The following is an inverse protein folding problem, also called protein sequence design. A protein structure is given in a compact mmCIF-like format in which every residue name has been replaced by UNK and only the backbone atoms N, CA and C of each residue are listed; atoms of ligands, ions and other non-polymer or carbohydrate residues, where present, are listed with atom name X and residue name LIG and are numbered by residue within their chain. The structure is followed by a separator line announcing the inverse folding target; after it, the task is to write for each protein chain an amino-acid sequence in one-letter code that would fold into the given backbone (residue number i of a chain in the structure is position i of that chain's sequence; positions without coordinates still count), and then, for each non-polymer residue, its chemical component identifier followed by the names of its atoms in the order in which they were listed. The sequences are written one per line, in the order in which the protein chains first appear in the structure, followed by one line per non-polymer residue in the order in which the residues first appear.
data_IF_065884296071
#
_entry.id   IF_065884296071
#
_cell.length_a   1.000
_cell.length_b   1.000
_cell.length_c   1.000
_cell.angle_alpha   90.00
_cell.angle_beta   90.00
_cell.angle_gamma   90.00
#
_symmetry.space_group_name_H-M   'P 1'
#
loop_
_entity.id
_entity.type
_entity.pdbx_description
1 polymer ?
#
# COMPACT_ATOMS: atom_id res chain seq x y z
N UNK A 1 -30.12 -0.63 -58.54
CA UNK A 1 -28.99 -1.01 -57.84
C UNK A 1 -29.41 -0.55 -56.07
N UNK A 2 -28.35 -1.99 -55.64
CA UNK A 2 -28.36 -2.19 -54.20
C UNK A 2 -27.22 -1.07 -53.61
N UNK A 3 -27.75 -0.23 -52.61
CA UNK A 3 -26.34 0.57 -52.01
C UNK A 3 -26.24 -0.11 -51.04
N UNK A 4 -25.50 -1.34 -50.53
CA UNK A 4 -24.73 -1.73 -50.07
C UNK A 4 -23.80 -0.84 -48.67
N UNK A 5 -24.52 -0.56 -47.68
CA UNK A 5 -24.36 -0.10 -46.52
C UNK A 5 -23.18 -0.68 -45.91
N UNK A 6 -22.01 -0.73 -46.00
CA UNK A 6 -20.91 -1.72 -45.35
C UNK A 6 -20.75 -0.68 -43.76
N UNK A 7 -21.09 -1.37 -42.84
CA UNK A 7 -20.49 -0.90 -41.42
C UNK A 7 -19.28 -1.09 -41.21
N UNK A 8 -18.73 -0.02 -40.20
CA UNK A 8 -17.54 -0.08 -39.87
C UNK A 8 -17.03 -0.94 -38.73
N UNK A 9 -16.13 -2.22 -38.99
CA UNK A 9 -15.99 -3.01 -37.73
C UNK A 9 -15.60 -2.41 -36.38
N UNK A 10 -15.11 -0.81 -36.36
CA UNK A 10 -14.63 -0.62 -35.04
C UNK A 10 -16.04 -0.15 -33.96
N UNK A 11 -16.97 -0.08 -35.07
CA UNK A 11 -18.30 0.84 -34.23
C UNK A 11 -19.44 -0.67 -34.00
N UNK A 12 -18.82 -1.67 -34.19
CA UNK A 12 -19.84 -2.81 -34.10
C UNK A 12 -19.76 -3.62 -32.96
N UNK A 13 -18.67 -3.10 -32.06
CA UNK A 13 -17.88 -3.63 -30.88
C UNK A 13 -18.59 -2.39 -29.97
N UNK A 14 -19.23 -2.22 -29.15
CA UNK A 14 -20.15 -1.89 -28.13
C UNK A 14 -19.25 -1.57 -27.15
N UNK A 15 -18.26 -0.61 -27.01
CA UNK A 15 -17.17 -0.34 -26.12
C UNK A 15 -17.85 0.46 -25.00
N UNK A 16 -17.70 0.06 -23.57
CA UNK A 16 -17.90 0.98 -22.40
C UNK A 16 -16.92 2.21 -22.13
N UNK A 17 -17.83 3.30 -22.08
CA UNK A 17 -17.36 4.32 -21.99
C UNK A 17 -16.12 4.65 -20.81
N UNK A 18 -15.28 5.03 -21.17
CA UNK A 18 -14.22 5.16 -20.10
C UNK A 18 -13.37 6.69 -20.30
N UNK A 19 -13.51 7.20 -18.71
CA UNK A 19 -13.02 8.78 -18.62
C UNK A 19 -11.35 8.47 -18.02
N UNK A 20 -10.38 9.08 -18.71
CA UNK A 20 -9.21 9.05 -18.92
C UNK A 20 -8.81 10.35 -17.47
N UNK A 21 -7.70 9.76 -16.36
CA UNK A 21 -7.32 10.41 -15.43
C UNK A 21 -7.51 12.16 -15.20
N UNK A 22 -7.36 12.71 -16.33
CA UNK A 22 -7.03 13.88 -16.99
C UNK A 22 -8.38 14.23 -16.87
N UNK A 23 -9.36 14.00 -17.33
CA UNK A 23 -10.61 14.16 -17.60
C UNK A 23 -11.49 14.25 -16.57
N UNK A 24 -11.56 12.92 -15.56
CA UNK A 24 -11.98 13.16 -14.52
C UNK A 24 -11.49 14.24 -13.49
N UNK A 25 -10.44 14.77 -13.68
CA UNK A 25 -9.87 15.86 -13.12
C UNK A 25 -10.59 16.99 -13.12
N UNK A 26 -10.51 17.48 -14.68
CA UNK A 26 -11.47 18.56 -15.13
C UNK A 26 -12.53 18.45 -15.03
N UNK A 27 -13.49 17.70 -15.06
CA UNK A 27 -14.38 17.20 -14.54
C UNK A 27 -15.01 17.64 -12.91
N UNK A 28 -14.18 17.16 -12.56
CA UNK A 28 -14.14 17.52 -10.57
C UNK A 28 -13.84 18.72 -10.62
N UNK A 29 -12.96 19.33 -11.00
CA UNK A 29 -13.02 21.04 -11.21
C UNK A 29 -14.36 22.10 -11.72
N UNK A 30 -14.28 21.55 -12.98
CA UNK A 30 -15.74 22.13 -13.05
C UNK A 30 -16.93 22.23 -12.73
N UNK A 31 -17.00 20.72 -11.87
CA UNK A 31 -18.37 20.98 -10.94
C UNK A 31 -18.07 20.79 -9.59
N UNK A 32 -16.84 21.60 -8.93
CA UNK A 32 -16.74 22.78 -7.69
C UNK A 32 -16.69 23.70 -7.89
N UNK A 33 -16.89 24.59 -9.52
CA UNK A 33 -16.93 25.92 -9.49
C UNK A 33 -18.71 26.18 -10.03
N UNK A 34 -19.49 25.42 -9.89
CA UNK A 34 -20.90 25.12 -10.61
C UNK A 34 -21.47 25.46 -8.51
N UNK A 35 -22.86 26.67 -9.03
CA UNK A 35 -23.55 26.99 -7.83
C UNK A 35 -24.61 25.73 -7.53
N UNK A 36 -24.99 26.06 -6.18
CA UNK A 36 -26.34 24.90 -5.97
C UNK A 36 -27.55 25.38 -6.83
N UNK A 37 -27.53 24.20 -7.66
CA UNK A 37 -29.11 24.42 -8.64
C UNK A 37 -28.46 23.73 -9.89
N UNK A 38 -27.72 24.14 -10.21
CA UNK A 38 -26.76 24.13 -11.91
C UNK A 38 -26.13 22.66 -11.67
N UNK A 39 -25.52 21.92 -10.67
CA UNK A 39 -24.58 20.79 -10.03
C UNK A 39 -25.84 19.47 -11.62
N UNK A 40 -27.17 19.84 -11.01
CA UNK A 40 -27.94 18.47 -11.72
C UNK A 40 -27.70 18.86 -13.19
N UNK A 41 -28.03 20.05 -13.61
CA UNK A 41 -28.27 19.99 -15.25
C UNK A 41 -26.56 19.60 -16.14
N UNK A 42 -25.64 20.16 -14.93
CA UNK A 42 -24.51 19.37 -15.78
C UNK A 42 -24.43 18.19 -15.93
N UNK A 43 -24.35 17.49 -14.79
CA UNK A 43 -24.44 16.12 -14.10
C UNK A 43 -25.00 15.49 -15.68
N UNK A 44 -26.50 15.55 -15.86
CA UNK A 44 -27.44 15.42 -16.76
C UNK A 44 -26.15 15.29 -18.18
N UNK A 45 -26.38 16.83 -18.70
CA UNK A 45 -25.84 17.54 -19.73
C UNK A 45 -23.95 16.49 -19.95
N UNK A 46 -23.47 16.26 -19.35
CA UNK A 46 -21.88 15.43 -19.27
C UNK A 46 -22.38 13.67 -19.21
N UNK A 47 -23.75 13.13 -18.85
CA UNK A 47 -24.23 11.89 -18.81
C UNK A 47 -23.35 10.94 -17.36
N UNK A 48 -23.50 11.86 -16.56
CA UNK A 48 -22.39 11.63 -15.10
C UNK A 48 -23.41 11.35 -13.68
N UNK A 49 -23.25 10.61 -13.19
CA UNK A 49 -24.05 10.39 -11.83
C UNK A 49 -23.47 10.96 -10.54
N UNK A 50 -23.83 11.31 -9.55
CA UNK A 50 -23.49 11.44 -8.25
C UNK A 50 -22.67 10.95 -7.75
N UNK A 51 -22.59 9.64 -7.91
CA UNK A 51 -22.48 8.30 -7.26
C UNK A 51 -20.85 8.74 -7.79
N UNK A 52 -20.33 8.78 -8.98
CA UNK A 52 -19.02 8.73 -9.86
C UNK A 52 -18.51 9.37 -9.59
N UNK A 53 -19.23 10.95 -9.47
CA UNK A 53 -18.15 11.86 -8.97
C UNK A 53 -17.67 11.82 -7.49
N UNK A 54 -18.38 11.23 -6.42
CA UNK A 54 -18.25 10.95 -5.27
C UNK A 54 -17.12 9.88 -5.07
N UNK A 55 -16.98 8.30 -6.07
CA UNK A 55 -16.18 7.65 -6.30
C UNK A 55 -14.54 8.13 -6.91
N UNK A 56 -14.74 9.34 -7.43
CA UNK A 56 -13.62 9.84 -7.75
C UNK A 56 -12.88 10.83 -7.21
N UNK A 57 -13.45 11.80 -6.08
CA UNK A 57 -13.54 12.30 -4.93
C UNK A 57 -12.14 11.25 -4.06
N UNK A 58 -12.56 10.24 -3.72
CA UNK A 58 -12.10 9.22 -2.98
C UNK A 58 -11.04 8.48 -3.68
N UNK A 59 -11.20 8.51 -4.74
CA UNK A 59 -9.71 7.68 -5.79
C UNK A 59 -9.12 8.68 -5.34
N UNK A 60 -9.20 10.24 -5.89
CA UNK A 60 -7.98 11.30 -5.60
C UNK A 60 -7.48 11.44 -4.15
N UNK A 61 -8.28 11.52 -3.51
CA UNK A 61 -7.92 11.28 -1.64
C UNK A 61 -6.76 10.06 -1.26
N UNK A 62 -7.02 9.30 -2.34
CA UNK A 62 -6.18 7.97 -2.31
C UNK A 62 -4.71 8.07 -2.17
N UNK A 63 -3.93 7.71 -1.92
CA UNK A 63 -2.09 7.48 -2.28
C UNK A 63 -1.92 7.01 -4.30
N UNK A 64 -3.14 6.21 -4.33
CA UNK A 64 -2.77 5.70 -5.85
C UNK A 64 -3.73 6.89 -7.00
N UNK A 65 -4.22 8.10 -6.63
CA UNK A 65 -5.07 8.98 -7.42
C UNK A 65 -6.03 8.64 -8.06
N UNK A 66 -6.96 9.35 -8.56
CA UNK A 66 -7.93 9.35 -10.02
C UNK A 66 -7.22 8.24 -11.23
N UNK A 67 -6.01 7.79 -11.49
CA UNK A 67 -5.44 7.16 -11.91
C UNK A 67 -6.21 5.32 -12.30
N UNK A 68 -5.53 4.78 -13.28
CA UNK A 68 -6.30 3.35 -14.01
C UNK A 68 -5.68 2.59 -12.29
N UNK A 69 -6.23 2.11 -11.83
CA UNK A 69 -6.11 0.83 -10.62
C UNK A 69 -5.42 -0.23 -11.13
N UNK A 70 -4.05 0.04 -11.08
CA UNK A 70 -2.89 -1.45 -11.61
C UNK A 70 -3.71 -2.28 -10.80
N UNK A 71 -4.21 -3.34 -11.61
CA UNK A 71 -4.38 -5.00 -10.71
C UNK A 71 -3.78 -5.73 -10.56
N UNK A 72 -3.35 -6.41 -9.59
CA UNK A 72 -2.32 -7.66 -9.38
C UNK A 72 -1.85 -7.15 -8.05
N UNK A 73 -1.19 -8.22 -7.40
CA UNK A 73 -0.25 -7.92 -6.09
C UNK A 73 0.62 -7.41 -5.91
N UNK A 74 -0.01 -5.88 -5.38
CA UNK A 74 1.79 -4.41 -5.51
C UNK A 74 2.99 -5.53 -5.33
N UNK A 75 4.01 -5.17 -5.64
CA UNK A 75 5.36 -6.25 -5.51
C UNK A 75 5.79 -5.33 -3.74
N UNK A 76 6.16 -6.72 -2.84
CA UNK A 76 6.80 -6.30 -2.20
C UNK A 76 8.09 -5.11 -2.08
N UNK A 77 7.69 -4.14 -0.96
CA UNK A 77 8.52 -3.16 -1.32
C UNK A 77 10.02 -3.35 -1.10
N UNK A 78 10.91 -2.98 -1.64
CA UNK A 78 12.48 -3.20 -1.33
C UNK A 78 12.58 -3.14 0.36
N UNK A 79 12.38 -2.03 1.22
CA UNK A 79 12.51 -1.60 2.33
C UNK A 79 11.38 -2.82 3.23
N UNK A 80 10.86 -3.44 2.62
CA UNK A 80 9.65 -4.36 3.42
C UNK A 80 10.63 -5.81 3.60
N UNK A 81 11.36 -5.79 2.47
CA UNK A 81 12.32 -6.80 2.22
C UNK A 81 13.71 -6.57 3.31
N UNK A 82 14.11 -5.73 3.50
CA UNK A 82 15.02 -4.52 4.44
C UNK A 82 14.70 -5.30 5.56
N UNK A 83 13.59 -4.67 6.11
CA UNK A 83 12.77 -4.96 7.25
C UNK A 83 12.62 -6.07 7.84
N UNK A 84 12.85 -7.22 6.75
CA UNK A 84 12.42 -8.66 7.72
C UNK A 84 13.91 -8.81 7.52
N UNK A 85 15.02 -8.84 6.88
CA UNK A 85 16.13 -9.20 6.88
C UNK A 85 16.47 -8.66 8.10
N UNK A 86 16.45 -7.37 8.45
CA UNK A 86 16.76 -6.52 9.74
C UNK A 86 16.25 -7.24 10.95
N UNK A 87 15.37 -7.68 11.14
CA UNK A 87 14.64 -8.19 11.87
C UNK A 87 15.00 -9.87 12.61
N UNK A 88 15.19 -10.57 11.21
CA UNK A 88 15.57 -11.55 11.69
C UNK A 88 17.24 -12.03 12.29
N UNK A 89 18.00 -11.04 11.46
CA UNK A 89 19.20 -10.99 11.94
C UNK A 89 19.68 -10.23 13.28
N UNK A 90 18.71 -9.44 13.81
CA UNK A 90 18.60 -8.98 15.19
C UNK A 90 18.02 -10.13 15.77
N UNK A 91 17.01 -10.67 15.62
CA UNK A 91 16.52 -11.84 16.91
C UNK A 91 17.73 -13.10 17.06
N UNK A 92 18.77 -13.28 15.70
CA UNK A 92 19.47 -14.13 15.77
C UNK A 92 20.61 -13.62 16.38
N UNK A 93 21.23 -12.27 16.57
CA UNK A 93 22.02 -11.56 17.42
C UNK A 93 21.58 -11.46 18.37
N UNK A 94 20.94 -11.10 19.01
CA UNK A 94 20.01 -10.85 20.22
C UNK A 94 20.21 -12.47 21.11
N UNK A 95 19.44 -13.55 20.05
CA UNK A 95 19.96 -15.04 20.69
C UNK A 95 21.57 -15.44 21.40
N UNK A 96 22.35 -14.92 20.14
CA UNK A 96 24.08 -14.95 20.76
C UNK A 96 24.60 -14.42 22.01
N UNK A 97 23.95 -13.22 21.92
CA UNK A 97 24.56 -12.40 23.13
C UNK A 97 23.86 -12.91 24.36
N UNK A 98 22.13 -13.61 24.23
CA UNK A 98 22.09 -13.68 25.77
C UNK A 98 22.70 -15.29 26.00
N UNK A 99 23.27 -15.69 24.94
CA UNK A 99 23.71 -16.75 25.39
C UNK A 99 25.10 -16.89 25.91
N UNK A 100 25.89 -16.06 24.96
CA UNK A 100 27.16 -15.29 25.83
C UNK A 100 27.09 -14.46 27.30
N UNK A 101 26.13 -13.66 27.30
CA UNK A 101 25.59 -13.52 28.56
C UNK A 101 25.56 -14.63 30.05
N UNK A 102 24.53 -15.69 29.56
CA UNK A 102 24.39 -17.01 29.99
C UNK A 102 26.09 -17.19 30.40
N UNK A 103 26.66 -17.88 29.87
CA UNK A 103 27.96 -17.90 29.93
C UNK A 103 28.97 -17.55 30.90
N UNK A 104 28.79 -16.38 30.67
CA UNK A 104 29.92 -15.13 31.72
C UNK A 104 29.28 -15.24 32.83
N UNK A 105 28.07 -15.38 33.11
CA UNK A 105 26.92 -15.59 34.69
C UNK A 105 27.16 -16.65 34.88
N UNK A 106 27.38 -18.17 34.71
CA UNK A 106 27.73 -19.30 34.97
C UNK A 106 29.18 -19.29 35.28
N UNK A 107 30.17 -19.03 34.38
CA UNK A 107 31.79 -18.41 34.82
C UNK A 107 31.94 -17.54 36.21
N UNK A 108 31.26 -16.82 36.11
CA UNK A 108 31.40 -16.09 37.64
C UNK A 108 30.66 -16.37 38.57
N UNK A 109 29.55 -17.80 38.82
CA UNK A 109 29.05 -18.07 39.91
C UNK A 109 30.21 -19.28 39.95
N UNK A 110 30.41 -20.08 39.56
CA UNK A 110 31.44 -21.49 39.49
C UNK A 110 32.53 -20.81 40.38
N UNK A 111 33.21 -19.42 39.95
CA UNK A 111 34.43 -18.95 40.53
C UNK A 111 33.91 -18.41 41.56
N UNK A 112 32.69 -17.78 41.88
CA UNK A 112 32.69 -17.27 43.49
C UNK A 112 32.55 -18.76 44.31
N UNK A 113 31.72 -19.40 43.98
CA UNK A 113 31.75 -20.89 44.84
C UNK A 113 33.13 -21.47 44.82
N UNK A 114 33.65 -21.61 44.05
CA UNK A 114 35.34 -21.90 44.01
C UNK A 114 36.16 -21.13 45.30
N UNK A 115 36.20 -20.31 45.30
CA UNK A 115 36.60 -18.81 46.14
C UNK A 115 35.77 -19.45 48.02
N UNK A 116 34.97 -19.36 47.84
CA UNK A 116 33.80 -19.84 49.21
C UNK A 116 34.32 -21.09 49.58
N UNK A 117 34.73 -22.25 49.13
CA UNK A 117 34.85 -23.52 49.46
C UNK A 117 36.80 -23.82 49.53
N UNK A 118 37.38 -22.70 49.29
CA UNK A 118 38.64 -22.38 49.32
C UNK A 118 39.13 -21.59 50.35
N UNK A 119 38.20 -20.94 51.04
CA UNK A 119 38.00 -19.87 52.43
C UNK A 119 38.06 -20.32 53.53
N UNK A 120 36.86 -21.68 53.21
CA UNK A 120 36.42 -22.66 54.49
C UNK A 120 37.54 -23.45 54.45
N UNK A 121 38.01 -23.91 53.43
CA UNK A 121 39.34 -24.99 54.00
C UNK A 121 40.51 -24.61 54.62
N UNK A 122 40.50 -23.07 54.35
CA UNK A 122 41.64 -22.31 55.08
C UNK A 122 41.37 -21.98 56.65
N UNK A 123 40.12 -22.24 57.46
CA UNK A 123 40.36 -22.23 58.93
C UNK A 123 40.26 -23.50 59.42
#
# INVERSE_FOLDING_TARGET
MTQEVHPDPKLEKRRRRMFPAAERTRLLAEYDLLKFGQKGAWLRAQGLYDAQLIQWRRAADSESGIGPKTAGRKPLDAKDREIAQLKADNAKLTKRVSIAEGLVELQKKDVMALIESSSEASL
#
